data_IF_535458025434
#
_entry.id   IF_535458025434
#
_cell.length_a   1.000
_cell.length_b   1.000
_cell.length_c   1.000
_cell.angle_alpha   90.00
_cell.angle_beta   90.00
_cell.angle_gamma   90.00
#
_symmetry.space_group_name_H-M   'P 1'
#
loop_
_entity.id
_entity.type
_entity.pdbx_description
1 polymer ?
#
# COMPACT_ATOMS: atom_id res chain seq x y z
N UNK A 1 11.16 10.14 17.71
CA UNK A 1 10.39 10.00 16.44
C UNK A 1 10.84 9.23 15.42
N UNK A 2 11.10 7.98 15.23
CA UNK A 2 11.27 7.24 14.05
C UNK A 2 10.43 7.49 12.69
N UNK A 3 11.07 8.07 12.03
CA UNK A 3 10.83 9.02 10.50
C UNK A 3 10.09 7.86 9.78
N UNK A 4 8.73 7.53 9.87
CA UNK A 4 7.88 7.08 8.73
C UNK A 4 8.45 6.80 7.43
N UNK A 5 9.42 6.09 6.79
CA UNK A 5 9.93 5.92 5.47
C UNK A 5 8.39 6.38 4.95
N UNK A 6 8.42 7.42 3.96
CA UNK A 6 7.53 7.50 2.96
C UNK A 6 7.81 6.90 1.88
N UNK A 7 7.33 5.80 0.85
CA UNK A 7 7.59 5.44 -0.18
C UNK A 7 6.96 5.75 -1.47
N UNK A 8 7.38 6.65 -2.32
CA UNK A 8 6.60 6.44 -3.97
C UNK A 8 6.46 5.81 -4.58
N UNK A 9 5.08 5.86 -5.29
CA UNK A 9 5.07 4.51 -6.09
C UNK A 9 4.36 4.78 -7.33
N UNK A 10 4.09 4.57 -8.58
CA UNK A 10 2.96 4.65 -9.41
C UNK A 10 2.46 4.04 -9.49
N UNK A 11 0.87 4.13 -9.92
CA UNK A 11 -0.52 3.23 -9.78
C UNK A 11 -0.36 2.71 -11.01
N UNK A 12 -0.37 1.35 -11.76
CA UNK A 12 -0.65 0.84 -12.91
C UNK A 12 -1.04 -0.21 -13.46
N UNK A 13 -2.12 -0.41 -14.46
CA UNK A 13 -2.61 -1.58 -14.83
C UNK A 13 -2.30 -2.84 -14.07
N UNK A 14 -3.43 -3.34 -13.15
CA UNK A 14 -2.67 -4.97 -13.01
C UNK A 14 -3.70 -6.09 -14.41
N UNK A 15 -4.79 -5.41 -14.72
CA UNK A 15 -5.78 -6.10 -15.58
C UNK A 15 -6.70 -5.41 -16.26
N UNK A 16 -8.08 -6.36 -16.66
CA UNK A 16 -9.24 -5.22 -17.25
C UNK A 16 -9.83 -4.24 -16.06
N UNK A 17 -9.63 -2.75 -16.15
CA UNK A 17 -10.74 -2.35 -14.79
C UNK A 17 -10.11 -2.41 -13.88
N UNK A 18 -8.76 -3.29 -13.42
CA UNK A 18 -8.01 -3.11 -12.02
C UNK A 18 -6.73 -2.02 -12.13
N UNK A 19 -6.48 -1.79 -11.10
CA UNK A 19 -5.62 -0.74 -10.81
C UNK A 19 -5.01 -0.99 -9.88
N UNK A 20 -3.47 -0.71 -9.79
CA UNK A 20 -2.91 -1.41 -8.30
C UNK A 20 -1.31 -0.92 -8.14
N UNK A 21 -0.41 -0.86 -7.22
CA UNK A 21 0.79 -0.60 -7.27
C UNK A 21 1.74 -1.80 -6.33
N UNK A 22 2.68 -1.79 -6.78
CA UNK A 22 3.46 -2.69 -5.43
C UNK A 22 3.90 -2.19 -4.34
N UNK A 23 4.04 -3.20 -3.13
CA UNK A 23 4.08 -3.03 -1.55
C UNK A 23 5.70 -2.88 -1.68
N UNK A 24 6.36 -2.03 -1.31
CA UNK A 24 7.68 -1.99 -0.86
C UNK A 24 8.72 -3.19 -0.39
N UNK A 25 9.36 -3.87 -0.64
CA UNK A 25 10.09 -4.84 0.32
C UNK A 25 10.40 -5.08 1.29
N UNK A 26 10.91 -3.51 1.84
CA UNK A 26 10.92 -3.37 3.43
C UNK A 26 9.91 -2.81 4.47
N UNK A 27 9.07 -2.79 3.32
CA UNK A 27 7.58 -3.16 4.25
C UNK A 27 6.83 -4.42 4.60
N UNK A 28 6.63 -4.73 3.33
CA UNK A 28 6.48 -6.60 3.19
C UNK A 28 7.44 -7.37 4.21
N UNK A 29 8.87 -6.98 4.47
CA UNK A 29 9.47 -8.02 5.44
C UNK A 29 9.44 -7.44 6.94
N UNK A 30 9.23 -5.65 7.09
CA UNK A 30 8.78 -5.73 8.69
C UNK A 30 7.86 -6.08 9.08
N UNK A 31 6.40 -5.93 8.37
CA UNK A 31 5.24 -6.05 9.02
C UNK A 31 5.27 -7.66 8.63
N UNK A 32 5.59 -8.67 7.95
CA UNK A 32 5.97 -10.15 7.46
C UNK A 32 4.80 -10.55 6.69
N UNK A 33 3.91 -9.56 5.61
CA UNK A 33 3.29 -9.76 4.98
C UNK A 33 3.99 -10.74 3.86
N UNK A 34 2.58 -11.91 3.52
CA UNK A 34 3.10 -13.08 2.34
C UNK A 34 1.86 -12.21 1.12
N UNK A 35 2.28 -13.24 0.45
CA UNK A 35 0.95 -13.30 -0.79
C UNK A 35 -0.34 -14.09 -0.28
N UNK A 36 -1.18 -14.08 -0.27
CA UNK A 36 -2.79 -13.43 -0.22
C UNK A 36 -3.05 -13.11 1.40
N UNK A 37 -2.36 -12.65 1.75
CA UNK A 37 -2.65 -11.97 3.35
C UNK A 37 -3.88 -10.74 2.21
N UNK A 38 -4.88 -10.24 3.38
CA UNK A 38 -5.99 -9.60 3.54
C UNK A 38 -5.23 -8.19 4.18
N UNK A 39 -5.11 -6.73 3.72
CA UNK A 39 -4.72 -5.68 4.04
C UNK A 39 -6.14 -5.20 4.66
N UNK A 40 -6.26 -4.22 5.74
CA UNK A 40 -7.32 -3.68 5.93
C UNK A 40 -6.92 -2.40 5.50
N UNK A 41 -7.72 -1.58 4.65
CA UNK A 41 -8.04 -0.20 4.48
C UNK A 41 -8.93 0.47 5.39
N UNK A 42 -8.34 1.11 6.17
CA UNK A 42 -9.04 2.01 7.05
C UNK A 42 -9.77 3.33 7.23
N UNK A 43 -8.67 4.00 6.21
CA UNK A 43 -9.16 5.45 5.62
C UNK A 43 -8.99 5.75 4.02
N UNK A 44 -9.56 6.66 3.25
CA UNK A 44 -9.02 6.82 2.24
C UNK A 44 -9.57 8.02 1.57
N UNK A 45 -8.62 9.10 1.69
CA UNK A 45 -8.58 10.53 1.36
C UNK A 45 -8.97 10.61 -0.21
N UNK A 46 -9.97 10.83 -0.58
CA UNK A 46 -10.00 11.15 -2.26
C UNK A 46 -9.25 12.64 -2.86
N UNK A 47 -9.32 13.90 -1.98
CA UNK A 47 -8.86 14.94 -2.29
C UNK A 47 -7.17 14.64 -2.10
N UNK A 48 -6.91 14.39 -1.25
CA UNK A 48 -4.98 14.22 -1.29
C UNK A 48 -4.49 12.52 -1.95
N UNK A 49 -5.58 11.94 -2.10
CA UNK A 49 -5.26 10.82 -2.96
C UNK A 49 -4.72 9.95 -2.16
N UNK A 50 -5.33 9.74 -0.78
CA UNK A 50 -4.66 8.89 0.16
C UNK A 50 -5.05 7.63 1.03
N UNK A 51 -4.42 6.58 0.54
CA UNK A 51 -4.95 5.40 1.16
C UNK A 51 -3.95 5.32 2.79
N UNK A 52 -4.93 4.64 3.78
CA UNK A 52 -4.67 4.34 4.92
C UNK A 52 -4.88 3.11 5.40
N UNK A 53 -3.89 1.97 5.28
CA UNK A 53 -3.99 1.10 5.97
C UNK A 53 -3.49 0.49 7.06
N UNK A 54 -4.01 -0.58 7.76
CA UNK A 54 -3.13 -1.25 8.93
C UNK A 54 -2.96 -3.07 8.60
N UNK A 55 -1.42 -3.57 9.17
CA UNK A 55 -1.08 -4.88 8.99
C UNK A 55 -1.36 -5.29 10.29
#
# INVERSE_FOLDING_TARGET
>A
MSGQKQYSRTVTAQGPGTLGTSLPAGFVNEFGIEKGDELKIEDLDWDDGTITFRV
#
